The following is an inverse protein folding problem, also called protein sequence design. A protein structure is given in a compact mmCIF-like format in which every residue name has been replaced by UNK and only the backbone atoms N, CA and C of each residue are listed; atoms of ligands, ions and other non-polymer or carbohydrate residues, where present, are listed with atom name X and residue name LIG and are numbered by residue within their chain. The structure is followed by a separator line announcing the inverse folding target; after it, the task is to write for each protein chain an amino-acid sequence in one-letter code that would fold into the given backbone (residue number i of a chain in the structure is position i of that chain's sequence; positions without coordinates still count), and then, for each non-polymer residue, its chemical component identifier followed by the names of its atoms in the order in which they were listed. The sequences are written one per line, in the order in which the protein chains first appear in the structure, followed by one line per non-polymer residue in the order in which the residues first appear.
data_IF_332527142154
#
_entry.id   IF_332527142154
#
_cell.length_a   1.000
_cell.length_b   1.000
_cell.length_c   1.000
_cell.angle_alpha   90.00
_cell.angle_beta   90.00
_cell.angle_gamma   90.00
#
_symmetry.space_group_name_H-M   'P 1'
#
loop_
_entity.id
_entity.type
_entity.pdbx_description
1 polymer ?
#
# COMPACT_ATOMS: atom_id res chain seq x y z
N UNK A 1 8.53 21.42 35.99
CA UNK A 1 8.68 19.68 36.20
C UNK A 1 9.09 19.35 34.78
N UNK A 2 9.76 18.49 34.39
CA UNK A 2 10.68 18.45 33.21
C UNK A 2 9.43 17.45 32.47
N UNK A 3 9.56 18.09 31.20
CA UNK A 3 9.23 16.95 29.99
C UNK A 3 10.65 16.63 29.35
N UNK A 4 11.22 15.61 29.70
CA UNK A 4 12.75 15.19 29.12
C UNK A 4 13.01 15.29 27.51
N UNK A 5 13.90 16.00 26.82
CA UNK A 5 15.00 15.30 26.34
C UNK A 5 14.65 14.95 24.94
N UNK A 6 13.23 14.95 24.50
CA UNK A 6 13.44 14.65 23.04
C UNK A 6 13.49 15.82 22.23
N UNK A 7 14.90 15.94 21.88
CA UNK A 7 15.54 17.13 20.82
C UNK A 7 14.36 17.03 19.61
N UNK A 8 13.93 17.88 19.06
CA UNK A 8 13.53 17.45 17.26
C UNK A 8 14.40 17.34 16.66
N UNK A 9 13.92 15.76 16.13
CA UNK A 9 15.09 14.89 15.31
C UNK A 9 15.63 15.55 14.22
N UNK A 10 16.71 15.49 13.90
CA UNK A 10 17.35 16.08 12.45
C UNK A 10 16.48 15.13 11.49
N UNK A 11 16.82 16.01 10.28
CA UNK A 11 15.79 15.27 9.00
C UNK A 11 16.65 14.02 8.88
N UNK A 12 18.12 14.02 9.38
CA UNK A 12 18.56 12.70 8.81
C UNK A 12 17.86 11.97 9.90
N UNK A 13 17.91 12.05 10.69
CA UNK A 13 16.96 11.14 12.05
C UNK A 13 15.76 10.39 11.61
N UNK A 14 14.62 11.34 10.89
CA UNK A 14 13.71 11.08 10.51
C UNK A 14 13.79 10.30 9.22
N UNK A 15 14.53 10.56 8.34
CA UNK A 15 14.75 9.87 7.33
C UNK A 15 15.49 8.71 7.43
N UNK A 16 16.10 8.39 8.29
CA UNK A 16 16.48 6.94 8.95
C UNK A 16 15.52 6.05 9.73
N UNK A 17 14.65 6.97 10.70
CA UNK A 17 13.77 6.23 10.83
C UNK A 17 12.64 5.80 10.04
N UNK A 18 12.29 6.49 8.74
CA UNK A 18 11.49 6.33 7.88
C UNK A 18 11.92 4.57 7.20
N UNK A 19 13.21 4.88 6.77
CA UNK A 19 13.72 3.63 6.43
C UNK A 19 13.24 2.06 7.17
N UNK A 20 13.40 2.26 8.25
CA UNK A 20 13.12 1.38 9.38
C UNK A 20 12.34 1.02 9.47
N UNK A 21 11.16 1.70 9.38
CA UNK A 21 9.88 1.76 9.18
C UNK A 21 9.48 1.25 8.27
N UNK A 22 9.63 1.43 7.02
CA UNK A 22 9.69 0.85 6.19
C UNK A 22 9.84 -0.62 5.67
N UNK A 23 11.36 -1.10 6.52
CA UNK A 23 11.74 -2.22 6.23
C UNK A 23 11.04 -3.35 7.04
N UNK A 24 10.29 -3.16 8.33
CA UNK A 24 9.26 -3.62 8.73
C UNK A 24 8.26 -3.77 8.41
N UNK A 25 7.38 -3.05 7.87
CA UNK A 25 6.29 -3.19 6.57
C UNK A 25 6.59 -4.10 5.85
N UNK A 26 7.78 -3.80 5.11
CA UNK A 26 8.28 -5.26 4.09
C UNK A 26 8.28 -6.35 4.65
N UNK A 27 8.66 -6.45 5.67
CA UNK A 27 8.60 -8.00 6.75
C UNK A 27 7.38 -8.31 6.56
N UNK A 28 6.40 -7.55 7.57
CA UNK A 28 5.02 -7.61 7.22
C UNK A 28 4.09 -7.73 5.97
N UNK A 29 4.31 -7.38 4.50
CA UNK A 29 4.10 -7.64 3.10
C UNK A 29 4.43 -8.95 2.69
N UNK A 30 5.50 -9.73 3.19
CA UNK A 30 6.01 -11.00 2.58
C UNK A 30 5.21 -11.92 3.20
N UNK A 31 4.27 -11.48 4.29
CA UNK A 31 3.15 -12.43 4.65
C UNK A 31 2.02 -11.98 4.88
N UNK A 32 1.96 -11.07 3.45
CA UNK A 32 0.52 -10.54 3.28
C UNK A 32 -0.95 -11.14 3.08
N UNK A 33 -1.03 -12.69 3.25
CA UNK A 33 -1.77 -13.27 2.50
C UNK A 33 -2.54 -14.18 3.45
N UNK A 34 -1.48 -14.05 5.03
CA UNK A 34 -1.91 -14.27 6.23
C UNK A 34 -3.00 -13.34 7.16
N UNK A 35 -3.35 -11.65 7.08
CA UNK A 35 -3.59 -10.76 7.41
C UNK A 35 -4.65 -11.18 6.91
N UNK A 36 -6.08 -10.42 7.87
CA UNK A 36 -7.09 -10.15 8.15
C UNK A 36 -7.66 -9.07 7.17
N UNK A 37 -8.60 -8.71 6.93
CA UNK A 37 -9.45 -7.69 6.16
C UNK A 37 -9.05 -6.34 6.80
N UNK A 38 -9.03 -6.29 8.30
CA UNK A 38 -8.97 -4.95 9.09
C UNK A 38 -7.09 -4.89 8.91
N UNK A 39 -6.37 -5.67 9.12
CA UNK A 39 -4.51 -5.49 9.09
C UNK A 39 -4.36 -5.56 7.38
N UNK A 40 -5.05 -5.78 6.41
CA UNK A 40 -5.10 -5.45 5.19
C UNK A 40 -5.29 -3.94 4.97
N UNK A 41 -6.48 -3.61 5.50
CA UNK A 41 -6.80 -1.90 5.30
C UNK A 41 -5.90 -0.90 5.85
N UNK A 42 -5.36 -1.63 7.02
CA UNK A 42 -3.76 -1.09 7.69
C UNK A 42 -2.85 -1.15 6.92
N UNK A 43 -3.01 -2.06 5.91
CA UNK A 43 -1.21 -2.37 5.64
C UNK A 43 -1.55 -1.14 4.05
N UNK A 44 -2.49 -1.69 3.36
CA UNK A 44 -3.37 -0.33 2.53
C UNK A 44 -2.86 1.18 2.97
N UNK A 45 -3.22 1.42 3.66
CA UNK A 45 -3.24 3.18 4.34
C UNK A 45 -2.15 3.47 4.72
N UNK A 46 -1.27 2.39 5.04
CA UNK A 46 0.47 2.76 5.83
C UNK A 46 1.23 2.79 4.35
N UNK A 47 1.05 1.89 3.56
CA UNK A 47 1.46 1.57 1.89
C UNK A 47 1.27 2.94 0.78
N UNK A 48 0.00 3.40 1.23
CA UNK A 48 0.05 4.83 0.91
C UNK A 48 0.67 5.74 1.39
N UNK A 49 1.03 5.86 2.45
CA UNK A 49 1.92 7.25 3.32
C UNK A 49 3.48 6.92 2.86
N UNK A 50 3.97 5.39 2.81
CA UNK A 50 5.27 5.21 2.35
C UNK A 50 5.30 5.48 0.78
N UNK A 51 4.44 5.70 0.07
CA UNK A 51 4.42 6.02 -1.25
C UNK A 51 4.22 7.74 -1.61
N UNK A 52 3.85 8.27 -0.54
CA UNK A 52 3.84 9.69 0.03
C UNK A 52 5.26 9.92 0.17
N UNK A 53 6.70 9.28 0.70
CA UNK A 53 7.62 9.28 0.76
C UNK A 53 8.39 10.02 0.37
N UNK A 54 8.95 11.29 0.77
CA UNK A 54 10.29 11.80 -0.15
C UNK A 54 11.21 11.19 -0.79
N UNK A 55 11.82 10.06 -0.52
CA UNK A 55 12.37 8.89 -0.86
C UNK A 55 11.96 8.37 -1.86
N UNK A 56 12.22 8.66 -3.16
CA UNK A 56 11.83 8.46 -3.96
C UNK A 56 12.10 6.36 -4.47
N UNK A 57 12.62 6.04 -3.62
CA UNK A 57 12.86 4.41 -3.91
C UNK A 57 11.91 3.74 -2.73
N UNK A 58 11.45 4.16 -1.77
CA UNK A 58 10.84 3.90 -0.64
C UNK A 58 9.38 3.96 -1.48
N UNK A 59 8.99 5.06 -1.90
CA UNK A 59 7.99 5.59 -2.75
C UNK A 59 7.29 4.56 -3.88
N UNK A 60 8.43 4.35 -4.83
CA UNK A 60 8.53 3.69 -6.03
C UNK A 60 8.02 2.08 -5.69
N UNK A 61 8.72 1.32 -4.71
CA UNK A 61 8.53 0.37 -3.98
C UNK A 61 7.42 0.08 -3.82
N UNK A 62 6.89 1.34 -3.08
CA UNK A 62 5.24 1.13 -2.24
C UNK A 62 4.54 0.52 -3.12
N UNK A 63 4.11 1.32 -4.04
CA UNK A 63 3.63 1.90 -5.25
C UNK A 63 3.41 0.68 -6.24
N UNK A 64 4.74 0.24 -6.36
CA UNK A 64 4.97 -0.49 -7.69
C UNK A 64 4.58 -2.15 -7.30
N UNK A 65 5.29 -2.48 -6.04
CA UNK A 65 5.73 -3.82 -5.57
C UNK A 65 4.73 -4.08 -5.07
N UNK A 66 4.46 -3.80 -3.16
CA UNK A 66 3.77 -3.78 -2.40
C UNK A 66 2.67 -3.55 -2.00
N UNK A 67 1.84 -2.37 -3.20
CA UNK A 67 0.17 -2.50 -3.04
C UNK A 67 -0.03 -3.14 -4.35
N UNK A 68 0.58 -4.08 -5.23
CA UNK A 68 0.49 -5.43 -6.13
C UNK A 68 0.11 -6.46 -5.21
N UNK A 69 0.90 -7.09 -4.47
CA UNK A 69 1.38 -7.98 -3.39
C UNK A 69 0.32 -8.01 -2.88
N UNK A 70 -0.42 -6.83 -2.28
CA UNK A 70 -1.47 -6.71 -1.51
C UNK A 70 -2.99 -7.33 -2.43
N UNK A 71 -3.09 -6.51 -3.33
CA UNK A 71 -4.08 -6.98 -4.50
C UNK A 71 -3.74 -8.07 -4.84
N UNK A 72 -2.75 -8.96 -5.36
CA UNK A 72 -2.74 -10.46 -5.39
C UNK A 72 -3.47 -10.76 -3.78
N UNK A 73 -3.33 -10.72 -2.69
CA UNK A 73 -3.49 -10.77 -1.51
C UNK A 73 -5.12 -10.98 -1.36
N UNK A 74 -5.45 -9.79 -1.67
CA UNK A 74 -7.26 -9.85 -1.81
C UNK A 74 -8.11 -10.62 -2.64
N UNK A 75 -7.67 -10.70 -3.77
CA UNK A 75 -8.22 -11.38 -5.01
C UNK A 75 -7.97 -13.37 -4.61
N UNK A 76 -6.99 -13.40 -3.37
CA UNK A 76 -6.91 -14.88 -3.40
C UNK A 76 -7.89 -15.40 -2.30
N UNK A 77 -8.46 -14.09 -1.45
CA UNK A 77 -9.40 -14.36 -0.40
C UNK A 77 -10.98 -13.85 -0.62
N UNK A 78 -10.67 -12.90 -1.80
CA UNK A 78 -12.47 -12.86 -2.20
C UNK A 78 -13.07 -13.88 -3.17
N UNK A 79 -12.43 -14.79 -3.27
CA UNK A 79 -12.57 -16.41 -4.42
C UNK A 79 -13.73 -17.06 -2.79
N UNK A 80 -13.37 -16.76 -1.91
CA UNK A 80 -14.94 -17.12 -0.44
C UNK A 80 -15.71 -16.11 -0.49
N UNK A 81 -16.71 -17.32 -1.10
CA UNK A 81 -17.93 -16.32 -1.34
C UNK A 81 -18.81 -15.55 -0.43
N UNK A 82 -18.51 -16.07 0.99
CA UNK A 82 -19.03 -15.69 2.23
C UNK A 82 -18.37 -14.17 2.74
N UNK A 83 -17.12 -13.87 2.06
CA UNK A 83 -15.94 -12.99 2.63
C UNK A 83 -15.78 -12.10 1.02
N UNK A 84 -16.54 -12.25 0.27
CA UNK A 84 -16.31 -11.86 -1.11
C UNK A 84 -16.46 -9.93 -0.84
N UNK A 85 -17.76 -9.52 -0.36
CA UNK A 85 -18.18 -8.45 -0.28
C UNK A 85 -17.53 -7.51 0.31
N UNK A 86 -16.55 -7.55 1.65
CA UNK A 86 -15.51 -7.36 2.39
C UNK A 86 -14.65 -7.22 1.84
N UNK A 87 -13.61 -8.15 1.15
CA UNK A 87 -12.75 -7.98 -0.22
C UNK A 87 -12.94 -7.40 -1.00
N UNK A 88 -14.15 -7.40 -1.30
CA UNK A 88 -14.37 -6.14 -2.34
C UNK A 88 -14.36 -5.00 -2.14
N UNK A 89 -14.54 -4.96 -1.42
CA UNK A 89 -14.22 -3.10 -0.47
C UNK A 89 -12.91 -2.88 -0.20
N UNK A 90 -12.55 -3.51 0.36
CA UNK A 90 -10.95 -3.23 0.63
C UNK A 90 -9.92 -3.33 -1.21
N UNK A 91 -10.32 -3.73 -1.75
CA UNK A 91 -9.96 -3.83 -3.25
C UNK A 91 -10.04 -2.36 -3.92
N UNK A 92 -11.40 -1.79 -3.62
CA UNK A 92 -12.21 -0.82 -4.01
C UNK A 92 -11.18 0.23 -3.47
N UNK A 93 -10.50 0.47 -2.14
CA UNK A 93 -10.11 0.99 -0.93
C UNK A 93 -8.32 1.21 -1.26
N UNK A 94 -7.49 -0.08 -2.18
CA UNK A 94 -6.87 0.03 -2.52
C UNK A 94 -6.39 0.28 -4.26
N UNK A 95 -7.41 0.36 -4.44
CA UNK A 95 -7.47 0.79 -6.19
C UNK A 95 -7.28 2.23 -6.16
N UNK A 96 -8.38 3.08 -5.39
CA UNK A 96 -8.67 4.68 -4.75
C UNK A 96 -7.03 4.84 -4.26
N UNK A 97 -6.30 4.40 -3.53
CA UNK A 97 -4.92 4.85 -2.85
C UNK A 97 -4.04 4.75 -4.29
N UNK A 98 -4.21 3.44 -4.94
CA UNK A 98 -3.05 3.41 -6.14
C UNK A 98 -3.08 4.64 -7.19
N UNK A 99 -4.68 4.84 -7.35
CA UNK A 99 -4.82 5.77 -7.90
C UNK A 99 -4.23 7.17 -7.32
N UNK A 100 -4.35 7.44 -6.23
CA UNK A 100 -4.04 8.45 -5.91
C UNK A 100 -2.20 8.65 -6.04
N UNK A 101 -1.44 7.85 -5.99
CA UNK A 101 -0.04 7.72 -6.65
C UNK A 101 0.30 7.55 -8.15
N UNK A 102 -0.77 7.72 -9.13
CA UNK A 102 -0.69 7.85 -10.35
C UNK A 102 -0.84 9.47 -10.73
N UNK A 103 -0.68 10.41 -9.65
CA UNK A 103 -0.67 11.48 -9.86
C UNK A 103 0.53 12.38 -9.59
N UNK A 104 1.36 11.38 -8.81
CA UNK A 104 2.53 11.91 -8.20
C UNK A 104 3.42 12.84 -9.01
N UNK A 105 4.29 13.78 -8.48
CA UNK A 105 5.02 14.93 -9.14
C UNK A 105 6.68 14.03 -9.92
N UNK A 106 6.58 12.77 -9.06
CA UNK A 106 8.03 11.97 -9.79
C UNK A 106 7.44 11.27 -10.63
N UNK A 107 8.44 11.53 -11.70
CA UNK A 107 7.89 10.19 -13.16
C UNK A 107 7.75 9.04 -12.15
N UNK A 108 8.80 8.50 -12.08
CA UNK A 108 9.16 6.95 -11.46
C UNK A 108 8.19 6.39 -10.79
N UNK A 109 7.83 7.50 -9.76
CA UNK A 109 6.74 6.74 -8.82
C UNK A 109 5.19 6.79 -9.62
N UNK A 110 4.87 8.03 -10.25
CA UNK A 110 3.74 7.64 -11.02
C UNK A 110 3.73 6.88 -12.03
N UNK A 111 4.37 6.41 -12.61
CA UNK A 111 5.14 5.02 -13.83
C UNK A 111 4.45 3.98 -13.13
N UNK A 112 5.32 3.61 -12.03
CA UNK A 112 5.08 2.57 -10.93
C UNK A 112 3.80 2.41 -10.62
N UNK A 113 3.11 3.17 -9.56
CA UNK A 113 1.59 3.29 -10.01
C UNK A 113 0.71 2.69 -10.83
N UNK A 114 0.82 3.86 -12.01
CA UNK A 114 0.19 3.51 -12.91
C UNK A 114 0.46 1.83 -13.76
N UNK A 115 1.71 1.36 -13.47
CA UNK A 115 1.85 -0.48 -13.94
C UNK A 115 1.05 -0.72 -12.74
N UNK A 116 1.20 -0.67 -11.81
CA UNK A 116 0.31 -1.65 -10.79
C UNK A 116 -1.10 -1.20 -11.54
N UNK A 117 -1.90 -0.21 -11.01
CA UNK A 117 -3.15 -0.02 -11.69
C UNK A 117 -3.39 -0.89 -12.77
N UNK A 118 -3.19 -0.64 -13.71
CA UNK A 118 -3.52 -1.05 -14.96
C UNK A 118 -3.28 -2.49 -14.93
N UNK A 119 -1.54 -3.36 -14.62
CA UNK A 119 -1.84 -4.35 -14.13
C UNK A 119 -3.07 -5.16 -13.20
N UNK A 120 -3.28 -4.67 -12.47
CA UNK A 120 -4.16 -5.06 -11.06
C UNK A 120 -6.04 -4.76 -12.36
N UNK A 121 -5.85 -3.85 -12.68
CA UNK A 121 -7.25 -4.21 -13.53
C UNK A 121 -7.65 -4.88 -14.94
N UNK A 122 -6.25 -5.55 -15.40
CA UNK A 122 -5.72 -6.04 -16.70
C UNK A 122 -6.29 -8.03 -15.90
N UNK A 123 -5.77 -8.22 -14.41
CA UNK A 123 -5.90 -9.60 -14.20
C UNK A 123 -7.09 -9.59 -13.69
N UNK A 124 -7.82 -8.48 -13.16
CA UNK A 124 -8.75 -8.89 -12.00
C UNK A 124 -10.25 -8.39 -12.09
N UNK A 125 -10.08 -7.05 -13.27
CA UNK A 125 -10.98 -6.05 -13.38
C UNK A 125 -12.71 -7.06 -14.10
N UNK A 126 -12.01 -8.22 -14.54
CA UNK A 126 -13.23 -9.19 -14.58
C UNK A 126 -13.91 -9.59 -13.51
N UNK A 127 -13.32 -9.40 -12.48
CA UNK A 127 -14.30 -9.37 -10.94
C UNK A 127 -14.79 -8.18 -10.80
N UNK A 128 -15.13 -7.37 -10.87
CA UNK A 128 -16.12 -6.10 -10.90
C UNK A 128 -17.25 -6.53 -11.62
N UNK A 129 -18.30 -6.17 -10.80
CA UNK A 129 -20.16 -7.02 -10.70
C UNK A 129 -20.81 -5.50 -10.57
N UNK A 130 -21.25 -4.88 -11.07
CA UNK A 130 -22.46 -4.08 -11.34
C UNK A 130 -22.93 -3.73 -9.87
N UNK A 131 -22.64 -4.75 -8.38
CA UNK A 131 -23.42 -5.18 -7.55
C UNK A 131 -22.30 -3.88 -5.98
N UNK A 132 -21.07 -4.31 -6.16
CA UNK A 132 -19.76 -3.51 -5.84
C UNK A 132 -20.63 -2.18 -5.70
#
# INVERSE_FOLDING_TARGET
VLLLGLGVPSEKSYSTLIKIAFQSLTLVCDSVSELSGEHLRLCISTLGHFGRQANTNIALTAAASLLWSVSDAIQAKRKDAEKEPEYSALWMFLLLEVLGLCTDDRPEVRDGAIQTLFRTMQLYGATLSLQT
#
